data_IF_010249535830
#
_entry.id   IF_010249535830
#
_cell.length_a   1.000
_cell.length_b   1.000
_cell.length_c   1.000
_cell.angle_alpha   90.00
_cell.angle_beta   90.00
_cell.angle_gamma   90.00
#
_symmetry.space_group_name_H-M   'P 1'
#
loop_
_entity.id
_entity.type
_entity.pdbx_description
1 polymer ?
#
# COMPACT_ATOMS: atom_id res chain seq x y z
N UNK A 1 -25.72 -5.56 13.22
CA UNK A 1 -25.21 -4.71 13.93
C UNK A 1 -24.40 -3.41 12.86
N UNK A 2 -25.23 -1.91 13.44
CA UNK A 2 -24.51 -0.87 12.90
C UNK A 2 -22.98 -0.98 12.73
N UNK A 3 -22.19 -0.64 12.03
CA UNK A 3 -20.91 -0.59 11.91
C UNK A 3 -20.52 1.03 12.84
N UNK A 4 -19.84 1.43 13.75
CA UNK A 4 -19.74 2.62 14.22
C UNK A 4 -18.38 2.40 13.87
N UNK A 5 -17.83 4.24 13.43
CA UNK A 5 -16.28 3.96 12.59
C UNK A 5 -15.59 4.47 14.36
N UNK A 6 -14.49 3.03 15.10
CA UNK A 6 -13.85 3.43 16.41
C UNK A 6 -12.87 3.48 16.12
N UNK A 7 -11.99 4.10 17.14
CA UNK A 7 -10.59 4.07 17.21
C UNK A 7 -9.30 2.55 17.03
N UNK A 8 -9.89 1.50 17.27
CA UNK A 8 -9.30 -0.04 16.70
C UNK A 8 -9.64 -0.42 15.25
N UNK A 9 -10.51 0.48 14.18
CA UNK A 9 -10.36 0.42 13.26
C UNK A 9 -9.93 1.05 12.38
N UNK A 10 -9.19 2.30 12.90
CA UNK A 10 -7.53 3.22 12.43
C UNK A 10 -6.49 2.20 12.64
N UNK A 11 -6.33 1.68 14.09
CA UNK A 11 -5.36 0.85 14.11
C UNK A 11 -5.10 -0.26 13.38
N UNK A 12 -6.32 -1.15 12.97
CA UNK A 12 -7.03 -2.31 11.87
C UNK A 12 -6.16 -1.76 10.38
N UNK A 13 -6.90 -0.86 10.27
CA UNK A 13 -6.60 -0.31 8.64
C UNK A 13 -5.11 0.28 8.63
N UNK A 14 -3.89 0.61 9.44
CA UNK A 14 -2.70 0.96 9.75
C UNK A 14 -1.93 -0.54 9.04
N UNK A 15 -2.38 -1.35 9.79
CA UNK A 15 -2.19 -2.95 9.67
C UNK A 15 -2.14 -3.05 8.34
N UNK A 16 -3.36 -3.37 7.96
CA UNK A 16 -3.93 -3.44 6.59
C UNK A 16 -3.06 -2.65 5.60
N UNK A 17 -2.99 -1.62 5.35
CA UNK A 17 -2.28 -0.41 4.89
C UNK A 17 -0.75 -0.80 4.38
N UNK A 18 0.19 -1.24 5.61
CA UNK A 18 1.52 -1.48 5.96
C UNK A 18 1.67 -2.83 4.96
N UNK A 19 0.26 -4.01 4.95
CA UNK A 19 0.85 -5.09 4.39
C UNK A 19 0.52 -4.71 2.89
N UNK A 20 -0.20 -3.60 2.32
CA UNK A 20 -0.68 -3.16 0.82
C UNK A 20 0.21 -2.55 0.50
N UNK A 21 1.30 -2.09 1.46
CA UNK A 21 2.30 -1.31 0.67
C UNK A 21 3.68 -1.90 0.87
N UNK A 22 3.96 -2.99 1.26
CA UNK A 22 4.41 -3.98 1.42
C UNK A 22 4.67 -4.86 0.09
N UNK A 23 3.15 -5.19 -0.21
CA UNK A 23 2.69 -5.63 -1.59
C UNK A 23 3.15 -4.84 -2.05
N UNK A 24 2.57 -3.83 -2.20
CA UNK A 24 2.69 -2.48 -3.38
C UNK A 24 4.28 -2.62 -4.31
N UNK A 25 5.30 -2.40 -3.08
CA UNK A 25 6.40 -2.74 -3.05
C UNK A 25 6.74 -3.27 -3.76
N UNK A 26 6.85 -4.92 -3.02
CA UNK A 26 7.16 -6.40 -3.90
C UNK A 26 6.63 -6.35 -5.63
N UNK A 27 5.25 -5.55 -6.05
CA UNK A 27 4.27 -5.42 -7.31
C UNK A 27 5.40 -4.74 -8.59
N UNK A 28 5.78 -3.32 -7.56
CA UNK A 28 6.38 -2.38 -8.66
C UNK A 28 7.66 -2.89 -9.06
N UNK A 29 8.56 -4.19 -8.13
CA UNK A 29 9.64 -4.32 -8.45
C UNK A 29 9.62 -5.70 -8.98
N UNK A 30 8.65 -6.23 -9.13
CA UNK A 30 8.81 -7.72 -9.80
C UNK A 30 8.18 -7.54 -10.74
N UNK A 31 7.18 -6.86 -10.93
CA UNK A 31 5.91 -7.10 -12.32
C UNK A 31 6.29 -5.70 -13.30
N UNK A 32 6.86 -4.89 -12.75
CA UNK A 32 7.83 -4.06 -13.66
C UNK A 32 8.68 -4.71 -15.31
N UNK A 33 7.99 -5.00 -16.41
CA UNK A 33 8.73 -5.07 -17.56
C UNK A 33 9.84 -4.21 -17.73
N UNK A 34 9.22 -2.86 -17.51
CA UNK A 34 10.32 -1.80 -18.54
C UNK A 34 11.07 -1.05 -16.81
N UNK A 35 12.17 -1.11 -17.46
CA UNK A 35 12.65 0.56 -16.24
C UNK A 35 11.70 1.51 -16.13
N UNK A 36 11.65 1.75 -14.71
CA UNK A 36 10.91 2.82 -14.29
C UNK A 36 11.99 4.14 -14.69
N UNK A 37 13.23 4.10 -14.11
CA UNK A 37 14.27 5.63 -14.58
C UNK A 37 14.97 5.02 -16.11
N UNK A 38 14.88 5.97 -17.18
CA UNK A 38 15.18 5.54 -18.64
C UNK A 38 16.57 6.52 -18.94
N UNK A 39 16.54 7.85 -17.65
CA UNK A 39 17.78 8.61 -18.02
C UNK A 39 18.41 9.26 -16.38
N UNK A 40 19.49 9.37 -16.39
CA UNK A 40 20.23 10.15 -14.88
C UNK A 40 19.81 12.02 -14.82
N UNK A 41 19.08 12.36 -15.83
CA UNK A 41 18.81 13.90 -15.83
C UNK A 41 16.83 13.30 -15.34
N UNK A 42 16.85 13.64 -13.89
CA UNK A 42 15.29 13.33 -13.38
C UNK A 42 13.92 13.87 -13.88
N UNK A 43 14.33 15.31 -14.55
CA UNK A 43 13.69 16.06 -15.61
C UNK A 43 12.69 15.03 -16.43
N UNK A 44 14.32 14.55 -17.56
CA UNK A 44 13.35 13.80 -17.96
C UNK A 44 12.80 12.54 -18.20
N UNK A 45 12.97 12.03 -16.72
CA UNK A 45 12.06 10.77 -16.42
C UNK A 45 10.62 11.33 -16.00
N UNK A 46 10.87 11.72 -15.37
CA UNK A 46 9.35 12.65 -14.85
C UNK A 46 8.47 13.13 -15.94
N UNK A 47 9.05 13.49 -17.57
CA UNK A 47 8.20 14.06 -18.42
C UNK A 47 7.79 12.69 -19.54
N UNK A 48 9.06 11.93 -19.63
CA UNK A 48 8.62 10.46 -20.30
C UNK A 48 8.49 9.43 -19.27
N UNK A 49 8.64 8.95 -18.43
CA UNK A 49 8.46 7.84 -17.61
C UNK A 49 6.78 7.39 -17.24
N UNK A 50 6.13 6.70 -17.31
CA UNK A 50 4.86 6.61 -16.77
C UNK A 50 5.11 5.89 -14.92
N UNK A 51 6.35 5.53 -15.20
CA UNK A 51 6.38 4.77 -13.08
C UNK A 51 7.40 5.71 -12.81
N UNK A 52 8.02 6.58 -13.36
CA UNK A 52 9.00 7.63 -12.59
C UNK A 52 8.36 9.15 -12.33
N UNK A 53 7.81 9.42 -10.91
CA UNK A 53 7.01 10.32 -10.67
C UNK A 53 7.93 11.21 -9.72
N UNK A 54 7.23 12.98 -9.62
CA UNK A 54 7.59 13.47 -9.05
C UNK A 54 7.78 13.12 -7.23
N UNK A 55 7.09 12.12 -6.77
CA UNK A 55 7.00 11.37 -5.60
C UNK A 55 8.68 10.76 -5.31
N UNK A 56 8.87 9.93 -6.39
CA UNK A 56 10.34 9.40 -6.28
C UNK A 56 11.31 10.23 -6.64
N UNK A 57 11.28 11.26 -7.44
CA UNK A 57 12.36 12.32 -7.35
C UNK A 57 12.67 13.47 -5.67
N UNK A 58 11.71 13.25 -5.06
CA UNK A 58 11.38 14.18 -4.13
C UNK A 58 11.88 13.23 -2.77
N UNK A 59 11.60 12.05 -2.91
CA UNK A 59 11.64 10.97 -1.71
C UNK A 59 12.98 10.06 -2.12
N UNK A 60 13.80 10.28 -3.26
CA UNK A 60 14.62 9.60 -3.75
C UNK A 60 14.63 8.54 -3.50
N UNK A 61 13.14 7.79 -4.28
CA UNK A 61 13.39 5.81 -4.71
C UNK A 61 15.06 5.76 -5.33
N UNK A 62 15.02 4.11 -4.68
CA UNK A 62 16.28 3.88 -5.10
C UNK A 62 16.14 3.11 -6.40
N UNK A 63 17.10 2.95 -7.31
CA UNK A 63 16.91 1.73 -8.58
C UNK A 63 18.40 1.54 -9.18
N UNK A 64 18.39 0.29 -9.45
CA UNK A 64 19.31 -0.04 -10.12
C UNK A 64 20.08 0.61 -11.51
N UNK A 65 21.46 0.16 -11.44
CA UNK A 65 21.94 0.97 -12.80
C UNK A 65 21.37 0.21 -13.83
N UNK A 66 20.22 -0.71 -14.25
CA UNK A 66 19.46 -1.04 -15.59
C UNK A 66 18.24 0.35 -15.30
N UNK A 67 17.89 1.14 -14.36
CA UNK A 67 16.85 1.97 -13.92
C UNK A 67 15.76 1.35 -13.54
N UNK A 68 15.73 -0.23 -12.79
CA UNK A 68 15.02 -0.38 -12.04
C UNK A 68 14.45 -0.74 -10.90
N UNK A 69 13.48 -0.11 -9.82
CA UNK A 69 13.02 -0.25 -8.91
C UNK A 69 13.79 -0.94 -7.96
N UNK A 70 14.31 -1.03 -7.05
CA UNK A 70 15.11 -1.88 -5.86
C UNK A 70 13.49 -2.66 -5.46
N UNK A 71 13.98 -3.90 -5.12
CA UNK A 71 13.07 -4.59 -4.49
C UNK A 71 13.89 -5.26 -2.89
N UNK A 72 15.29 -4.57 -3.64
CA UNK A 72 16.36 -5.08 -2.00
C UNK A 72 16.48 -3.93 -0.88
N UNK A 73 16.10 -2.85 -1.41
CA UNK A 73 16.07 -1.27 -0.89
C UNK A 73 15.10 -1.45 0.21
N UNK A 74 15.68 -1.35 1.56
CA UNK A 74 14.78 -0.98 2.90
C UNK A 74 14.24 0.77 2.70
N UNK A 75 14.95 1.28 2.26
CA UNK A 75 13.92 2.95 1.58
C UNK A 75 12.73 2.47 0.86
N UNK A 76 13.00 1.77 -0.41
CA UNK A 76 12.39 1.87 -1.00
C UNK A 76 10.26 1.16 -0.65
N UNK A 77 10.89 0.42 0.22
CA UNK A 77 10.02 -0.71 1.52
C UNK A 77 9.32 0.94 2.19
N UNK A 78 10.60 1.13 3.12
CA UNK A 78 9.92 2.21 4.08
C UNK A 78 8.86 3.25 2.93
N UNK A 79 9.29 3.62 2.10
CA UNK A 79 8.65 4.91 1.00
C UNK A 79 7.17 4.25 0.69
N UNK A 80 7.20 3.51 0.42
CA UNK A 80 5.81 2.42 -0.21
C UNK A 80 4.56 2.12 0.92
N UNK A 81 5.61 1.44 2.19
CA UNK A 81 4.85 1.36 3.48
C UNK A 81 3.98 2.49 4.01
N UNK A 82 5.19 3.88 4.24
CA UNK A 82 4.63 4.67 4.99
C UNK A 82 3.47 5.59 3.88
N UNK A 83 3.83 5.67 2.44
CA UNK A 83 3.06 6.73 1.72
C UNK A 83 1.42 5.51 1.73
N UNK A 84 1.48 4.34 1.71
CA UNK A 84 0.19 3.63 1.57
C UNK A 84 -0.64 4.29 3.15
N UNK A 85 0.18 3.58 4.48
CA UNK A 85 -0.23 4.20 5.61
C UNK A 85 -1.19 5.48 6.04
N UNK A 86 -0.52 6.48 5.37
CA UNK A 86 -0.31 7.68 6.08
C UNK A 86 -1.52 7.65 4.78
N UNK A 87 -1.36 7.66 3.42
CA UNK A 87 -2.28 7.69 2.50
C UNK A 87 -3.74 7.18 3.13
N UNK A 88 -3.37 5.91 2.79
CA UNK A 88 -4.69 5.49 3.55
C UNK A 88 -5.60 5.65 4.75
N UNK A 89 -4.96 6.13 5.94
CA UNK A 89 -5.10 7.09 7.01
C UNK A 89 -5.51 8.39 7.07
N UNK A 90 -5.12 9.13 6.14
CA UNK A 90 -5.61 10.09 5.87
C UNK A 90 -6.73 10.09 4.87
N UNK A 91 -7.39 9.27 3.86
CA UNK A 91 -8.40 9.14 3.20
C UNK A 91 -9.68 8.62 4.37
N UNK A 92 -9.28 8.08 5.28
CA UNK A 92 -10.37 7.51 6.44
C UNK A 92 -10.80 8.52 7.21
N UNK A 93 -9.65 10.04 7.47
CA UNK A 93 -10.09 10.68 8.01
C UNK A 93 -11.23 12.19 7.17
N UNK A 94 -10.44 12.68 6.05
CA UNK A 94 -10.65 13.46 5.09
C UNK A 94 -11.59 12.87 4.03
N UNK A 95 -11.52 11.84 3.67
CA UNK A 95 -12.80 11.54 2.37
C UNK A 95 -14.20 10.95 2.99
N UNK A 96 -15.27 11.91 2.69
CA UNK A 96 -16.51 11.40 3.21
C UNK A 96 -16.64 10.00 2.82
N UNK A 97 -17.07 9.54 3.92
CA UNK A 97 -17.50 7.88 3.99
C UNK A 97 -16.33 7.00 3.80
N UNK A 98 -15.11 7.25 3.09
CA UNK A 98 -14.07 6.44 3.91
C UNK A 98 -14.01 5.33 4.62
N UNK A 99 -13.79 6.46 5.76
CA UNK A 99 -13.59 5.48 7.27
C UNK A 99 -14.79 4.71 7.65
N UNK A 100 -15.99 5.00 7.48
CA UNK A 100 -17.08 3.76 7.54
C UNK A 100 -16.80 2.99 6.54
N UNK A 101 -16.74 3.29 5.09
CA UNK A 101 -16.75 1.87 4.44
C UNK A 101 -15.05 0.93 4.76
N UNK A 102 -14.01 1.46 5.27
CA UNK A 102 -12.82 0.93 5.46
C UNK A 102 -13.15 0.06 6.73
N UNK A 103 -14.32 1.02 8.11
CA UNK A 103 -14.70 0.13 8.83
C UNK A 103 -15.20 -1.45 8.64
N UNK A 104 -16.56 -0.79 7.69
CA UNK A 104 -17.46 -2.01 7.08
C UNK A 104 -16.64 -3.60 7.14
N UNK A 105 -15.64 -3.07 6.17
CA UNK A 105 -15.01 -4.40 5.32
C UNK A 105 -14.02 -4.84 6.51
N UNK A 106 -13.34 -4.00 7.27
CA UNK A 106 -13.00 -4.88 7.95
C UNK A 106 -13.52 -5.75 9.44
N UNK A 107 -14.82 -5.11 9.60
CA UNK A 107 -15.76 -5.55 10.87
C UNK A 107 -16.21 -7.22 9.41
N UNK A 108 -16.52 -6.95 8.16
CA UNK A 108 -16.84 -7.79 7.52
C UNK A 108 -15.85 -9.16 6.97
N UNK A 109 -14.60 -8.48 6.80
CA UNK A 109 -13.92 -9.60 6.80
C UNK A 109 -13.19 -10.44 8.35
N UNK A 110 -13.26 -9.90 9.38
CA UNK A 110 -12.82 -10.24 10.22
C UNK A 110 -14.26 -11.59 10.67
N UNK A 111 -15.24 -10.84 10.61
CA UNK A 111 -16.60 -11.70 10.41
C UNK A 111 -16.50 -13.39 9.61
N UNK A 112 -16.33 -12.93 8.57
CA UNK A 112 -16.07 -13.86 7.24
C UNK A 112 -14.89 -14.91 8.03
N UNK A 113 -13.79 -14.30 8.37
CA UNK A 113 -12.44 -15.27 8.73
C UNK A 113 -12.79 -15.94 9.84
N UNK A 114 -13.46 -15.54 10.94
CA UNK A 114 -13.85 -16.16 12.44
C UNK A 114 -15.25 -17.29 12.01
N UNK A 115 -15.95 -16.92 10.69
CA UNK A 115 -17.04 -17.86 10.32
C UNK A 115 -16.26 -19.25 9.90
N UNK A 116 -15.27 -19.03 8.85
CA UNK A 116 -14.38 -20.14 7.94
C UNK A 116 -13.65 -21.07 9.46
N UNK A 117 -13.00 -20.42 10.61
CA UNK A 117 -12.39 -20.69 11.71
C UNK A 117 -13.42 -21.91 12.15
N UNK A 118 -14.20 -21.05 12.42
CA UNK A 118 -15.48 -22.48 13.45
C UNK A 118 -16.05 -23.26 12.43
N UNK A 119 -16.27 -23.68 10.81
CA UNK A 119 -17.09 -24.24 10.34
C UNK A 119 -15.66 -25.21 9.83
N UNK A 120 -14.36 -25.23 9.73
CA UNK A 120 -13.30 -25.67 9.67
C UNK A 120 -12.79 -26.59 11.55
N UNK A 121 -13.19 -25.80 12.15
CA UNK A 121 -13.26 -27.05 13.54
C UNK A 121 -14.25 -27.98 13.76
N UNK A 122 -15.59 -27.40 13.64
CA UNK A 122 -16.71 -28.92 13.04
C UNK A 122 -16.52 -29.43 12.54
N UNK A 123 -15.93 -29.47 10.90
CA UNK A 123 -15.13 -30.23 10.60
C UNK A 123 -14.07 -31.16 10.80
N UNK A 124 -14.09 -31.04 11.73
CA UNK A 124 -12.91 -32.29 12.58
C UNK A 124 -13.08 -32.63 13.30
#
# INVERSE_FOLDING_TARGET
METELATWHFVAAGIIFALLGALAHVCRAVFNVFPDKLSDTPAVNILVSSDYGWADYFWGADFDDAGYYRLDSLKNLRLSVMSTVLGGLAAMLFVDGAGLGIAQLIEAGAGAFADLFWQRIAEL
#
